data_IF_446511476240
#
_entry.id   IF_446511476240
#
_cell.length_a   1.000
_cell.length_b   1.000
_cell.length_c   1.000
_cell.angle_alpha   90.00
_cell.angle_beta   90.00
_cell.angle_gamma   90.00
#
_symmetry.space_group_name_H-M   'P 1'
#
loop_
_entity.id
_entity.type
_entity.pdbx_description
1 polymer ?
#
# COMPACT_ATOMS: atom_id res chain seq x y z
N UNK A 1 13.71 -8.60 -4.21
CA UNK A 1 12.64 -8.17 -5.55
C UNK A 1 11.49 -7.88 -4.80
N UNK A 2 11.65 -6.55 -5.86
CA UNK A 2 10.45 -5.52 -5.67
C UNK A 2 9.04 -5.63 -6.48
N UNK A 3 8.17 -5.06 -5.49
CA UNK A 3 6.83 -6.61 -6.27
C UNK A 3 5.84 -5.59 -7.42
N UNK A 4 6.21 -4.14 -7.01
CA UNK A 4 5.08 -3.42 -8.06
C UNK A 4 4.07 -3.28 -6.96
N UNK A 5 3.70 -3.98 -6.04
CA UNK A 5 2.29 -3.68 -5.10
C UNK A 5 2.50 -2.92 -3.98
N UNK A 6 1.70 -1.67 -3.46
CA UNK A 6 1.75 -1.27 -2.29
C UNK A 6 1.09 -1.89 -1.06
N UNK A 7 1.58 -1.06 0.05
CA UNK A 7 0.35 -1.90 1.44
C UNK A 7 -0.23 -0.84 1.44
N UNK A 8 -1.67 -1.54 1.49
CA UNK A 8 -3.15 -0.71 1.31
C UNK A 8 -3.45 0.48 2.90
N UNK A 9 -2.54 0.41 4.11
CA UNK A 9 -2.69 0.82 4.85
C UNK A 9 -1.49 2.14 4.60
N UNK A 10 -0.02 1.96 4.76
CA UNK A 10 0.60 3.32 4.56
C UNK A 10 1.06 3.75 3.06
N UNK A 11 0.78 2.90 2.16
CA UNK A 11 1.10 3.51 0.69
C UNK A 11 2.18 3.16 0.15
N UNK A 12 3.18 2.55 1.28
CA UNK A 12 4.75 1.81 0.54
C UNK A 12 4.67 0.97 0.17
N UNK A 13 5.69 0.45 -0.64
CA UNK A 13 6.18 -0.86 -1.96
C UNK A 13 6.52 -1.75 -0.79
N UNK A 14 5.71 -3.10 -1.12
CA UNK A 14 5.99 -4.16 -0.58
C UNK A 14 7.33 -5.03 -0.69
N UNK A 15 7.15 -5.69 -0.26
CA UNK A 15 8.03 -6.88 -0.35
C UNK A 15 7.49 -8.28 -0.54
N UNK A 16 8.06 -9.33 -1.02
CA UNK A 16 7.79 -10.75 -1.34
C UNK A 16 7.97 -11.31 0.00
N UNK A 17 6.62 -11.65 0.89
CA UNK A 17 6.59 -12.19 2.15
C UNK A 17 7.88 -13.50 2.22
N UNK A 18 8.35 -13.94 3.45
CA UNK A 18 8.94 -15.21 4.02
C UNK A 18 7.48 -15.79 4.30
N UNK A 19 6.88 -16.22 4.75
CA UNK A 19 5.76 -16.85 5.39
C UNK A 19 4.91 -17.70 3.90
N UNK A 20 4.68 -19.00 4.15
CA UNK A 20 4.09 -19.53 3.42
C UNK A 20 2.71 -19.34 3.60
N UNK A 21 1.79 -18.95 1.86
CA UNK A 21 0.96 -18.43 2.21
C UNK A 21 0.13 -17.57 2.28
N UNK A 22 1.82 -16.58 2.26
CA UNK A 22 1.24 -14.81 1.63
C UNK A 22 2.35 -14.64 0.89
N UNK A 23 1.97 -13.38 0.16
CA UNK A 23 2.50 -12.75 -1.46
C UNK A 23 3.65 -11.66 -0.64
N UNK A 24 3.24 -10.83 0.38
CA UNK A 24 3.44 -9.77 0.41
C UNK A 24 3.97 -8.92 1.60
N UNK A 25 4.61 -8.70 2.07
CA UNK A 25 5.17 -7.56 3.51
C UNK A 25 5.64 -6.76 3.49
N UNK A 26 4.57 -5.66 4.49
CA UNK A 26 5.23 -4.03 4.22
C UNK A 26 6.15 -4.09 5.53
N UNK A 27 7.18 -3.84 5.48
CA UNK A 27 8.32 -3.71 6.27
C UNK A 27 7.88 -2.19 7.83
N UNK A 28 7.22 -1.59 7.17
CA UNK A 28 6.42 -0.48 7.98
C UNK A 28 5.54 -0.60 8.76
N UNK A 29 4.66 -1.62 8.55
CA UNK A 29 3.62 -1.74 9.23
C UNK A 29 3.62 -3.06 9.60
N UNK A 30 5.02 -4.01 9.75
CA UNK A 30 5.10 -5.04 9.89
C UNK A 30 3.81 -6.09 9.84
N UNK A 31 3.45 -6.08 8.82
CA UNK A 31 2.27 -6.81 8.17
C UNK A 31 2.77 -7.54 6.95
N UNK A 32 1.67 -8.34 6.91
CA UNK A 32 1.88 -9.72 5.50
C UNK A 32 0.39 -9.41 4.82
N UNK A 33 0.30 -9.89 3.45
CA UNK A 33 -0.56 -9.48 2.74
C UNK A 33 -0.80 -10.69 1.87
N UNK A 34 -1.77 -10.94 1.19
CA UNK A 34 -2.32 -11.88 0.16
C UNK A 34 -2.77 -11.05 -1.17
N UNK A 35 -2.21 -11.69 -2.30
CA UNK A 35 -2.08 -11.15 -3.78
C UNK A 35 -3.31 -9.83 -3.74
N UNK A 36 -4.78 -10.11 -3.11
CA UNK A 36 -5.64 -9.47 -3.74
C UNK A 36 -6.07 -8.33 -2.78
N UNK A 37 -5.40 -8.54 -1.28
CA UNK A 37 -5.43 -7.28 -0.23
C UNK A 37 -4.21 -6.19 -0.94
N UNK A 38 -3.24 -6.17 -1.74
CA UNK A 38 -2.47 -5.23 -1.85
C UNK A 38 -2.78 -4.06 -2.76
N UNK A 39 -2.54 -2.75 -2.85
CA UNK A 39 -2.50 -1.75 -3.90
C UNK A 39 -1.65 -2.38 -5.27
N UNK A 40 -2.62 -1.77 -6.06
CA UNK A 40 -1.71 -2.19 -7.48
C UNK A 40 -1.16 -0.32 -7.57
N UNK A 41 -0.63 -0.16 -8.91
CA UNK A 41 0.05 1.25 -8.98
C UNK A 41 -0.99 2.07 -9.48
N UNK A 42 -2.16 1.36 -9.68
CA UNK A 42 -3.07 2.56 -10.65
C UNK A 42 -4.01 2.62 -9.21
N UNK A 43 -4.49 1.42 -7.99
CA UNK A 43 -5.12 2.03 -7.05
C UNK A 43 -4.14 3.16 -6.05
N UNK A 44 -2.85 2.89 -6.05
CA UNK A 44 -2.01 3.62 -4.93
C UNK A 44 -2.07 5.37 -5.45
N UNK A 45 -1.94 5.67 -6.94
CA UNK A 45 -2.19 6.83 -7.44
C UNK A 45 -3.58 7.07 -7.03
N UNK A 46 -5.18 6.56 -7.27
CA UNK A 46 -6.40 7.13 -6.79
C UNK A 46 -6.27 7.19 -5.04
N UNK A 47 -5.56 6.50 -4.24
CA UNK A 47 -5.07 6.92 -2.96
C UNK A 47 -4.52 8.19 -2.42
N UNK A 48 -3.63 8.36 -3.27
CA UNK A 48 -2.53 9.63 -3.31
C UNK A 48 -3.43 10.87 -3.71
N UNK A 49 -4.30 10.60 -4.30
CA UNK A 49 -5.29 11.54 -4.81
C UNK A 49 -6.75 11.90 -3.91
N UNK A 50 -6.73 10.94 -3.13
CA UNK A 50 -7.84 10.86 -1.77
C UNK A 50 -7.53 12.10 -1.31
N UNK A 51 -5.77 11.23 -0.01
CA UNK A 51 -5.37 12.62 0.75
C UNK A 51 -5.17 13.79 0.18
N UNK A 52 -4.39 14.48 -0.94
CA UNK A 52 -4.70 15.47 -1.65
C UNK A 52 -6.15 16.26 -1.78
N UNK A 53 -7.15 15.54 -2.00
CA UNK A 53 -8.43 16.31 -1.89
C UNK A 53 -8.42 16.43 -0.19
N UNK A 54 -8.18 15.51 0.71
CA UNK A 54 -8.95 15.78 1.77
C UNK A 54 -7.74 16.86 2.80
N UNK A 55 -6.66 16.73 1.95
CA UNK A 55 -5.35 18.39 2.83
C UNK A 55 -6.01 19.62 2.19
N UNK A 56 -7.07 19.86 1.39
CA UNK A 56 -7.36 20.99 0.83
C UNK A 56 -8.59 21.94 1.75
N UNK A 57 -9.03 20.75 3.03
CA UNK A 57 -10.10 21.17 3.55
C UNK A 57 -10.01 21.84 5.40
N UNK A 58 -8.58 22.24 5.52
CA UNK A 58 -8.40 22.88 6.37
C UNK A 58 -7.30 23.67 6.54
N UNK A 59 -7.53 24.92 6.09
CA UNK A 59 -7.33 26.26 6.25
C UNK A 59 -8.88 27.61 5.82
N UNK A 60 -9.67 27.57 6.78
CA UNK A 60 -10.27 28.58 6.98
C UNK A 60 -11.09 29.04 8.17
#
# INVERSE_FOLDING_TARGET
>A
MKTRRFCPKCGRMLLKSRIKGYAFQCMNCDEDFYRFEVLTKKQKRMMDLKTKSHGKRQRL
#
